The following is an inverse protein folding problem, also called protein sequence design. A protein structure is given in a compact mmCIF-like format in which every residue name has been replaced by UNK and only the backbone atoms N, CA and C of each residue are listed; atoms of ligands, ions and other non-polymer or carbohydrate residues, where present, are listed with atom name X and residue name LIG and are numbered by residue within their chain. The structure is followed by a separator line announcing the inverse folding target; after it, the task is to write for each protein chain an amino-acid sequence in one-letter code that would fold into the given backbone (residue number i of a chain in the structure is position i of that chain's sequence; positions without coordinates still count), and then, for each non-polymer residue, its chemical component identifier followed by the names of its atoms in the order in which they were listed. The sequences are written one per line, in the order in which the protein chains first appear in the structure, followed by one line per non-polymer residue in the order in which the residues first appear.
data_IF_522324904276
#
_entry.id   IF_522324904276
#
_cell.length_a   1.000
_cell.length_b   1.000
_cell.length_c   1.000
_cell.angle_alpha   90.00
_cell.angle_beta   90.00
_cell.angle_gamma   90.00
#
_symmetry.space_group_name_H-M   'P 1'
#
loop_
_entity.id
_entity.type
_entity.pdbx_description
1 polymer ?
#
# COMPACT_ATOMS: atom_id res chain seq x y z
N UNK A 1 -32.23 -14.15 0.92
CA UNK A 1 -30.95 -12.59 0.16
C UNK A 1 -29.43 -13.66 0.85
N UNK A 2 -28.79 -13.48 -0.01
CA UNK A 2 -27.18 -14.24 -0.15
C UNK A 2 -26.44 -12.49 -0.07
N UNK A 3 -26.13 -12.52 1.13
CA UNK A 3 -25.16 -11.74 1.34
C UNK A 3 -23.79 -11.79 0.61
N UNK A 4 -23.34 -10.89 -0.46
CA UNK A 4 -22.37 -11.14 -1.20
C UNK A 4 -21.05 -11.73 -0.30
N UNK A 5 -19.94 -12.10 -0.60
CA UNK A 5 -18.88 -12.69 -0.34
C UNK A 5 -17.99 -11.46 -0.19
N UNK A 6 -17.02 -10.81 0.37
CA UNK A 6 -15.88 -9.85 -0.23
C UNK A 6 -15.20 -10.27 -0.94
N UNK A 7 -14.51 -11.38 -0.99
CA UNK A 7 -14.06 -12.28 -2.27
C UNK A 7 -14.83 -12.20 -3.56
N UNK A 8 -16.27 -11.90 -3.82
CA UNK A 8 -16.68 -11.57 -5.10
C UNK A 8 -16.67 -10.02 -5.28
N UNK A 9 -16.39 -9.33 -4.49
CA UNK A 9 -16.48 -7.61 -4.55
C UNK A 9 -15.46 -7.38 -5.83
N UNK A 10 -14.28 -8.03 -5.27
CA UNK A 10 -13.05 -7.75 -6.44
C UNK A 10 -12.37 -8.87 -6.70
N UNK A 11 -12.32 -9.04 -7.82
CA UNK A 11 -10.97 -10.41 -8.14
C UNK A 11 -9.89 -9.79 -8.38
N UNK A 12 -8.88 -11.33 -8.22
CA UNK A 12 -7.14 -10.51 -7.90
C UNK A 12 -6.66 -9.53 -8.86
N UNK A 13 -7.45 -9.95 -10.58
CA UNK A 13 -6.90 -8.61 -11.20
C UNK A 13 -7.55 -7.65 -11.08
N UNK A 14 -8.64 -7.46 -10.51
CA UNK A 14 -9.06 -6.38 -10.63
C UNK A 14 -9.07 -5.27 -9.29
N UNK A 15 -8.28 -6.30 -8.27
CA UNK A 15 -7.23 -5.71 -7.23
C UNK A 15 -6.46 -5.25 -7.58
N UNK A 16 -5.60 -5.81 -8.05
CA UNK A 16 -4.07 -5.47 -9.04
C UNK A 16 -4.22 -4.10 -9.89
N UNK A 17 -5.53 -4.40 -10.54
CA UNK A 17 -5.55 -2.68 -11.20
C UNK A 17 -6.19 -1.86 -10.73
N UNK A 18 -6.78 -1.85 -9.37
CA UNK A 18 -7.12 -0.87 -8.32
C UNK A 18 -5.80 -0.14 -7.78
N UNK A 19 -4.89 -0.96 -7.67
CA UNK A 19 -3.24 -0.96 -6.94
C UNK A 19 -2.81 0.11 -8.25
N UNK A 20 -2.97 -0.38 -9.50
CA UNK A 20 -2.26 0.10 -10.16
C UNK A 20 -2.69 1.76 -10.33
N UNK A 21 -4.14 1.73 -10.28
CA UNK A 21 -4.87 2.69 -10.53
C UNK A 21 -4.51 4.04 -9.58
N UNK A 22 -4.25 3.37 -8.39
CA UNK A 22 -3.90 4.62 -7.20
C UNK A 22 -2.89 5.23 -7.45
N UNK A 23 -1.46 3.92 -8.03
CA UNK A 23 -0.45 4.58 -8.24
C UNK A 23 -0.10 6.16 -9.11
N UNK A 24 -1.52 5.72 -10.02
CA UNK A 24 -1.47 7.15 -11.19
C UNK A 24 -1.81 8.72 -10.71
N UNK A 25 -2.56 8.29 -8.79
CA UNK A 25 -2.83 9.65 -8.35
C UNK A 25 -1.54 10.50 -7.74
N UNK A 26 0.00 9.78 -8.13
CA UNK A 26 0.54 10.43 -7.37
C UNK A 26 1.12 11.51 -8.43
N UNK A 27 1.70 12.60 -8.20
CA UNK A 27 2.12 14.11 -8.70
C UNK A 27 2.97 13.49 -9.81
N UNK A 28 3.28 14.04 -10.54
CA UNK A 28 3.88 13.39 -12.02
C UNK A 28 5.64 14.05 -11.52
N UNK A 29 5.48 14.58 -11.14
CA UNK A 29 6.62 15.59 -10.57
C UNK A 29 7.39 14.08 -9.46
N UNK A 30 6.44 13.90 -8.70
CA UNK A 30 6.75 12.61 -7.76
C UNK A 30 7.28 11.35 -8.19
N UNK A 31 6.20 10.75 -9.15
CA UNK A 31 6.05 9.84 -9.94
C UNK A 31 7.73 9.74 -10.53
N UNK A 32 8.18 10.59 -11.43
CA UNK A 32 9.07 9.98 -11.98
C UNK A 32 10.67 10.14 -10.61
N UNK A 33 10.77 10.01 -9.57
CA UNK A 33 11.27 9.77 -8.50
C UNK A 33 11.10 8.08 -7.87
N UNK A 34 9.96 7.39 -8.22
CA UNK A 34 9.59 6.24 -8.00
C UNK A 34 10.26 5.04 -8.59
N UNK A 35 11.54 5.30 -9.17
CA UNK A 35 12.29 4.26 -9.50
C UNK A 35 13.49 3.43 -8.65
N UNK A 36 13.09 2.70 -9.33
CA UNK A 36 13.50 1.03 -8.49
C UNK A 36 12.66 0.74 -6.99
N UNK A 37 11.52 1.08 -7.26
CA UNK A 37 10.21 0.69 -6.11
C UNK A 37 9.25 -0.26 -6.85
N UNK A 38 9.20 -1.46 -5.97
CA UNK A 38 8.29 -2.42 -6.67
C UNK A 38 7.09 -2.24 -5.86
N UNK A 39 6.08 -2.14 -6.44
CA UNK A 39 4.59 -2.68 -5.78
C UNK A 39 4.43 -3.59 -5.77
N UNK A 40 3.75 -4.51 -4.80
CA UNK A 40 3.19 -5.83 -4.98
C UNK A 40 2.20 -6.38 -3.89
N UNK A 41 1.23 -7.21 -4.12
CA UNK A 41 0.06 -7.63 -3.21
C UNK A 41 0.26 -8.99 -2.82
N UNK A 42 0.13 -8.99 -1.62
CA UNK A 42 0.40 -10.00 -1.02
C UNK A 42 -0.95 -10.63 -0.41
N UNK A 43 -1.44 -11.88 0.01
CA UNK A 43 -2.63 -11.47 0.83
C UNK A 43 -2.55 -11.55 2.22
N UNK A 44 -1.77 -12.31 2.55
CA UNK A 44 -1.37 -11.92 4.54
C UNK A 44 -0.01 -11.10 4.92
N UNK A 45 -0.55 -10.44 5.94
CA UNK A 45 0.90 -9.78 6.63
C UNK A 45 1.06 -10.95 7.71
N UNK A 46 2.57 -11.27 7.54
CA UNK A 46 3.12 -12.59 8.57
C UNK A 46 4.02 -11.56 9.55
N UNK A 47 3.31 -11.50 11.12
CA UNK A 47 3.40 -10.45 12.20
C UNK A 47 5.32 -11.06 12.62
N UNK A 48 5.95 -10.38 13.16
CA UNK A 48 7.34 -10.59 13.46
C UNK A 48 7.04 -11.77 14.53
N UNK A 49 8.29 -11.81 14.85
CA UNK A 49 7.94 -12.95 16.29
C UNK A 49 7.70 -12.40 18.00
N UNK A 50 8.23 -10.88 17.59
CA UNK A 50 7.87 -9.81 18.92
C UNK A 50 6.79 -8.81 18.61
N UNK A 51 5.55 -9.48 17.64
CA UNK A 51 4.21 -9.00 17.83
C UNK A 51 3.61 -9.95 17.85
N UNK A 52 2.21 -9.06 17.90
CA UNK A 52 1.04 -9.82 18.35
C UNK A 52 0.69 -10.95 16.86
N UNK A 53 0.42 -11.68 17.62
CA UNK A 53 0.54 -12.90 16.14
C UNK A 53 -1.25 -12.46 14.86
N UNK A 54 -1.84 -11.72 15.84
CA UNK A 54 -3.47 -11.11 15.82
C UNK A 54 -2.83 -9.76 14.26
N UNK A 55 -2.06 -9.35 14.55
CA UNK A 55 -1.04 -8.06 14.00
C UNK A 55 -1.65 -8.28 12.30
N UNK A 56 -2.68 -6.66 12.01
CA UNK A 56 -2.89 -6.90 10.34
C UNK A 56 -2.49 -5.74 9.86
N UNK A 57 -2.35 -5.81 8.73
CA UNK A 57 -1.48 -4.35 8.08
C UNK A 57 -2.40 -4.49 6.70
N UNK A 58 -2.53 -3.03 6.20
CA UNK A 58 -3.31 -2.74 5.01
C UNK A 58 -2.28 -2.91 3.98
N UNK A 59 -1.12 -2.34 4.56
CA UNK A 59 0.10 -2.07 3.47
C UNK A 59 1.14 -1.95 4.19
N UNK A 60 2.57 -1.63 4.05
CA UNK A 60 4.01 -1.80 4.21
C UNK A 60 4.91 -1.61 3.45
N UNK A 61 5.39 -0.16 3.50
CA UNK A 61 6.69 0.25 2.91
C UNK A 61 7.96 -0.83 3.49
N UNK A 62 8.78 -1.01 2.69
CA UNK A 62 10.24 -1.72 2.73
C UNK A 62 11.15 -1.16 2.39
N UNK A 63 12.42 -0.39 2.78
CA UNK A 63 13.00 -0.19 2.00
C UNK A 63 13.98 0.91 3.12
N UNK A 64 14.88 2.27 2.29
CA UNK A 64 15.22 3.54 2.78
C UNK A 64 14.49 4.45 2.49
N UNK A 65 14.34 4.94 3.22
CA UNK A 65 13.16 6.49 2.96
C UNK A 65 13.83 7.18 1.69
N UNK A 66 13.73 7.96 0.66
CA UNK A 66 14.00 8.87 -0.24
C UNK A 66 15.45 9.80 0.45
N UNK A 67 15.30 10.79 1.40
CA UNK A 67 15.59 11.17 2.08
C UNK A 67 17.08 10.92 2.65
N UNK A 68 17.18 9.57 3.18
CA UNK A 68 17.57 8.70 3.92
C UNK A 68 18.57 8.22 3.45
N UNK A 69 18.89 8.16 1.93
CA UNK A 69 19.41 7.17 0.98
C UNK A 69 21.04 7.72 1.18
N UNK A 70 22.14 6.26 1.54
CA UNK A 70 23.77 6.64 1.29
C UNK A 70 23.41 6.27 -0.45
N UNK A 71 24.63 6.69 -1.24
CA UNK A 71 25.11 6.89 -2.07
C UNK A 71 25.63 4.89 -2.53
N UNK A 72 24.96 4.46 -2.84
CA UNK A 72 25.36 2.99 -2.88
C UNK A 72 24.99 2.47 -4.62
N UNK A 73 26.16 2.18 -5.05
CA UNK A 73 26.31 1.66 -6.43
C UNK A 73 24.85 0.67 -6.85
N UNK A 74 24.79 -0.07 -6.30
CA UNK A 74 23.28 -1.04 -5.80
C UNK A 74 22.67 -1.15 -5.11
N UNK A 75 21.42 -1.01 -5.12
CA UNK A 75 20.68 -1.17 -3.88
C UNK A 75 19.65 -1.95 -4.23
N UNK A 76 18.95 -2.92 -3.35
CA UNK A 76 18.06 -3.49 -3.49
C UNK A 76 16.39 -2.56 -3.80
N UNK A 77 15.74 -3.02 -4.78
CA UNK A 77 14.73 -2.39 -4.85
C UNK A 77 13.83 -2.40 -3.44
N UNK A 78 13.37 -0.69 -3.04
CA UNK A 78 12.21 -0.59 -2.06
C UNK A 78 11.09 -1.54 -2.47
N UNK A 79 10.14 -1.76 -1.35
CA UNK A 79 9.04 -2.44 -2.02
C UNK A 79 8.00 -1.90 -1.07
N UNK A 80 6.53 -1.67 -1.80
CA UNK A 80 5.57 -1.29 -0.95
C UNK A 80 4.44 -2.56 -1.09
N UNK A 81 4.50 -2.91 0.06
CA UNK A 81 2.85 -4.01 -0.38
C UNK A 81 1.84 -3.69 0.21
N UNK A 82 0.97 -3.99 -0.45
CA UNK A 82 -0.49 -4.06 -0.44
C UNK A 82 -1.09 -5.36 0.27
N UNK A 83 -1.74 -5.63 0.97
CA UNK A 83 -2.20 -6.45 2.07
C UNK A 83 -3.81 -7.28 1.13
N UNK A 84 -4.21 -7.62 0.69
CA UNK A 84 -5.47 -7.88 0.10
C UNK A 84 -6.15 -8.49 0.87
N UNK A 85 -5.96 -9.88 2.16
CA UNK A 85 -6.63 -9.93 3.00
C UNK A 85 -7.59 -8.92 4.07
N UNK A 86 -6.96 -8.25 4.61
CA UNK A 86 -7.28 -7.40 5.49
C UNK A 86 -7.98 -6.07 5.27
N UNK A 87 -7.30 -5.64 4.09
CA UNK A 87 -8.79 -4.62 3.02
C UNK A 87 -9.59 -5.42 2.64
N UNK A 88 -9.73 -6.56 2.24
CA UNK A 88 -11.20 -7.24 1.78
C UNK A 88 -12.21 -7.47 3.00
N UNK A 89 -11.50 -7.93 4.41
CA UNK A 89 -12.35 -8.17 5.61
C UNK A 89 -13.09 -6.96 6.24
N UNK A 90 -12.02 -6.09 6.17
CA UNK A 90 -12.32 -4.40 7.03
C UNK A 90 -13.47 -3.31 6.13
N UNK A 91 -13.12 -3.87 4.58
CA UNK A 91 -14.19 -2.84 4.01
C UNK A 91 -15.41 -3.34 4.19
N UNK A 92 -16.36 -2.42 3.84
CA UNK A 92 -17.91 -3.07 4.12
C UNK A 92 -18.74 -3.20 2.74
N UNK A 93 -17.83 -2.80 1.89
CA UNK A 93 -18.32 -2.47 0.19
C UNK A 93 -16.77 -2.38 -1.06
N UNK A 94 -17.48 -2.53 -2.34
CA UNK A 94 -16.65 -2.27 -3.36
C UNK A 94 -15.71 -0.62 -2.64
N UNK A 95 -16.34 0.04 -2.98
CA UNK A 95 -16.42 0.95 -3.09
C UNK A 95 -16.01 1.69 -2.02
N UNK A 96 -15.51 1.36 -1.09
CA UNK A 96 -15.34 1.36 0.48
C UNK A 96 -13.30 0.97 0.18
N UNK A 97 -13.82 -0.37 -0.35
CA UNK A 97 -12.08 -1.39 -1.06
C UNK A 97 -11.60 -0.20 -1.67
N UNK A 98 -12.04 0.43 -2.73
CA UNK A 98 -11.64 0.70 -3.86
C UNK A 98 -10.75 2.14 -3.00
N UNK A 99 -11.46 3.08 -2.13
CA UNK A 99 -11.34 3.93 -1.61
C UNK A 99 -9.79 4.14 -0.67
N UNK A 100 -10.28 2.77 -0.19
CA UNK A 100 -9.15 2.06 1.14
C UNK A 100 -7.65 1.73 0.35
N UNK A 101 -7.81 0.65 -0.83
CA UNK A 101 -6.99 0.86 -1.64
C UNK A 101 -5.61 1.59 -2.01
N UNK A 102 -6.55 3.02 -2.33
CA UNK A 102 -6.07 4.19 -2.62
C UNK A 102 -5.25 5.01 -1.99
N UNK A 103 -5.97 4.67 -0.86
CA UNK A 103 -4.91 5.65 0.40
C UNK A 103 -3.88 5.08 0.77
N UNK A 104 -4.30 3.59 1.17
CA UNK A 104 -2.91 2.84 1.64
C UNK A 104 -1.62 2.43 0.87
N UNK A 105 -2.15 2.81 -0.59
CA UNK A 105 -1.10 2.71 -1.86
C UNK A 105 0.08 4.02 -1.61
N UNK A 106 -1.18 5.10 -1.92
CA UNK A 106 -0.47 6.52 -1.05
C UNK A 106 0.24 6.80 -0.28
N UNK A 107 -0.06 6.12 1.13
CA UNK A 107 0.48 6.33 2.40
C UNK A 107 1.91 5.72 2.48
N UNK A 108 1.72 4.40 1.67
CA UNK A 108 2.84 3.68 1.94
C UNK A 108 3.81 4.54 0.86
N UNK A 109 3.90 4.60 -0.21
CA UNK A 109 4.05 5.65 -1.70
C UNK A 109 4.90 7.04 -0.50
N UNK A 110 4.27 7.35 0.54
CA UNK A 110 4.78 8.65 1.31
C UNK A 110 5.42 8.22 2.25
N UNK A 111 5.72 7.08 2.73
CA UNK A 111 6.92 6.79 3.30
C UNK A 111 8.28 6.91 2.23
N UNK A 112 7.91 6.33 1.25
CA UNK A 112 9.21 6.18 0.72
C UNK A 112 9.46 7.71 0.38
N UNK A 113 8.76 8.44 -0.31
CA UNK A 113 9.15 10.15 0.10
C UNK A 113 9.61 10.74 1.40
N UNK A 114 9.35 9.78 2.36
CA UNK A 114 10.02 10.70 3.73
C UNK A 114 9.02 11.11 4.27
N UNK A 115 7.67 11.44 4.16
CA UNK A 115 6.59 12.28 4.62
C UNK A 115 6.18 11.29 5.76
N UNK A 116 6.04 12.42 6.83
CA UNK A 116 5.53 12.11 8.01
C UNK A 116 4.22 11.62 8.46
N UNK A 117 3.49 10.96 9.13
CA UNK A 117 2.02 10.42 9.61
C UNK A 117 1.45 11.73 9.06
N UNK A 118 2.02 12.69 10.03
CA UNK A 118 0.79 13.87 10.67
C UNK A 118 0.25 14.51 9.06
N UNK A 119 1.74 14.73 8.01
CA UNK A 119 1.86 15.33 7.00
C UNK A 119 1.03 14.43 5.49
N UNK A 120 0.84 13.12 5.76
CA UNK A 120 -0.02 11.94 5.42
C UNK A 120 -1.51 12.09 5.69
N UNK A 121 -1.53 12.66 6.90
CA UNK A 121 -3.03 12.88 7.52
C UNK A 121 -3.73 14.09 6.52
N UNK A 122 -2.80 14.94 6.69
CA UNK A 122 -3.10 16.40 5.76
C UNK A 122 -3.53 16.15 4.43
N UNK A 123 -2.82 15.38 3.74
CA UNK A 123 -3.23 15.09 2.31
C UNK A 123 -4.27 14.06 2.53
N UNK A 124 -4.50 13.55 3.26
CA UNK A 124 -6.09 12.27 3.17
C UNK A 124 -4.91 10.83 2.28
N UNK A 125 -3.75 11.07 2.81
CA UNK A 125 -3.34 10.01 2.69
C UNK A 125 -2.79 8.67 3.35
N UNK A 126 -3.75 9.18 5.12
CA UNK A 126 -3.46 8.47 6.05
C UNK A 126 -4.49 7.89 6.49
#
# INVERSE_FOLDING_TARGET
MTEQDPADWMSEDEFDAAVSAALTRVPDELARLLTNVVVVVEEEYEPQHWEDPDTELFGLYEGVPLGERAEVPWQMPDRVVVFRGPLMRHCRDRAELEEQITVTVLHEVGHFFGISEERLHELGWG
#
